data_IF_393182055276
#
_entry.id   IF_393182055276
#
_cell.length_a   1.000
_cell.length_b   1.000
_cell.length_c   1.000
_cell.angle_alpha   90.00
_cell.angle_beta   90.00
_cell.angle_gamma   90.00
#
_symmetry.space_group_name_H-M   'P 1'
#
loop_
_entity.id
_entity.type
_entity.pdbx_description
1 polymer ?
#
# COMPACT_ATOMS: atom_id res chain seq x y z
N UNK A 1 6.77 4.42 13.92
CA UNK A 1 5.30 3.77 12.96
C UNK A 1 5.54 3.37 11.53
N UNK A 2 5.50 2.54 10.89
CA UNK A 2 6.39 1.63 9.90
C UNK A 2 4.99 2.30 8.39
N UNK A 3 4.63 2.77 8.53
CA UNK A 3 3.93 3.28 7.43
C UNK A 3 4.37 4.60 7.53
N UNK A 4 4.41 5.49 8.47
CA UNK A 4 5.37 6.82 8.53
C UNK A 4 6.34 7.03 8.12
N UNK A 5 7.45 5.69 8.12
CA UNK A 5 8.20 5.72 7.48
C UNK A 5 8.72 5.20 6.20
N UNK A 6 7.81 4.99 5.80
CA UNK A 6 7.43 4.29 4.54
C UNK A 6 7.29 5.19 3.80
N UNK A 7 6.24 6.12 4.08
CA UNK A 7 5.91 7.55 3.40
C UNK A 7 7.43 8.65 3.31
N UNK A 8 7.94 8.50 4.65
CA UNK A 8 9.13 9.28 4.71
C UNK A 8 9.83 8.99 3.33
N UNK A 9 10.24 7.63 3.83
CA UNK A 9 10.97 7.17 2.28
C UNK A 9 10.61 7.65 0.51
N UNK A 10 9.79 7.22 0.80
CA UNK A 10 9.00 7.68 -0.62
C UNK A 10 8.77 9.04 -1.32
N UNK A 11 8.77 10.26 -0.08
CA UNK A 11 8.92 11.68 -0.27
C UNK A 11 10.21 11.94 -0.38
N UNK A 12 11.18 11.31 0.26
CA UNK A 12 12.70 11.65 0.13
C UNK A 12 13.09 11.50 -0.95
N UNK A 13 12.60 10.54 -1.86
CA UNK A 13 12.68 10.20 -2.91
C UNK A 13 12.31 10.99 -4.27
N UNK A 14 11.04 11.11 -4.19
CA UNK A 14 10.13 11.73 -5.33
C UNK A 14 10.34 13.57 -4.95
N UNK A 15 10.81 13.87 -3.75
CA UNK A 15 11.07 15.23 -3.42
C UNK A 15 9.80 16.13 -3.05
N UNK A 16 8.62 15.57 -3.55
CA UNK A 16 7.05 15.66 -3.38
C UNK A 16 6.42 14.72 -1.89
N UNK A 17 5.65 15.81 -1.12
CA UNK A 17 4.36 15.01 -0.09
C UNK A 17 3.84 13.53 -1.24
N UNK A 18 4.04 13.05 -0.45
CA UNK A 18 2.88 11.79 -0.19
C UNK A 18 1.64 11.76 0.03
N UNK A 19 0.36 12.33 -0.72
CA UNK A 19 -0.61 11.93 0.07
C UNK A 19 -1.50 10.79 0.03
N UNK A 20 -1.62 9.60 -0.84
CA UNK A 20 -2.38 8.71 -1.34
C UNK A 20 -1.40 7.57 -1.68
N UNK A 21 -1.87 6.25 -0.88
CA UNK A 21 -1.54 4.97 -1.36
C UNK A 21 -2.31 3.81 -1.43
N UNK A 22 -1.69 2.81 -1.81
CA UNK A 22 -2.11 1.40 -1.64
C UNK A 22 -1.75 0.65 -0.93
N UNK A 23 -2.26 -0.39 -0.38
CA UNK A 23 -1.62 -0.85 1.24
C UNK A 23 -2.07 -2.54 0.69
N UNK A 24 -0.85 -3.24 0.84
CA UNK A 24 -1.33 -4.70 0.25
C UNK A 24 -1.90 -5.38 2.24
N UNK A 25 -2.77 -6.56 1.80
CA UNK A 25 -2.49 -7.19 3.29
C UNK A 25 -2.73 -8.88 2.72
N UNK A 26 -2.79 -9.49 3.81
CA UNK A 26 -2.44 -11.08 3.65
C UNK A 26 -4.26 -11.36 3.13
N UNK A 27 -4.01 -12.28 2.40
CA UNK A 27 -5.57 -12.73 1.77
C UNK A 27 -6.75 -13.18 2.61
N UNK A 28 -5.96 -13.68 3.81
CA UNK A 28 -7.14 -14.54 4.98
C UNK A 28 -7.37 -13.05 5.78
N UNK A 29 -6.86 -12.13 5.53
CA UNK A 29 -7.47 -11.19 6.69
C UNK A 29 -8.87 -10.87 6.41
N UNK A 30 -9.25 -10.55 7.42
CA UNK A 30 -11.42 -10.46 7.51
C UNK A 30 -11.47 -8.94 7.71
N UNK A 31 -12.58 -9.01 7.56
CA UNK A 31 -12.94 -6.86 6.97
C UNK A 31 -12.03 -6.09 8.67
N UNK A 32 -12.27 -6.50 9.80
CA UNK A 32 -11.76 -5.65 10.72
C UNK A 32 -10.63 -5.60 10.79
N UNK A 33 -9.28 -6.62 10.64
CA UNK A 33 -7.98 -6.72 10.17
C UNK A 33 -7.70 -5.72 9.13
N UNK A 34 -8.56 -5.51 7.94
CA UNK A 34 -8.21 -4.58 6.84
C UNK A 34 -8.70 -2.84 6.93
N UNK A 35 -9.82 -2.94 8.48
CA UNK A 35 -10.15 -1.97 8.44
C UNK A 35 -9.06 -1.36 9.62
N UNK A 36 -8.46 -1.95 10.14
CA UNK A 36 -7.44 -1.26 11.14
C UNK A 36 -6.52 -1.46 10.51
N UNK A 37 -5.82 -1.96 9.15
CA UNK A 37 -4.95 -1.75 8.76
C UNK A 37 -4.66 -0.68 7.94
N UNK A 38 -6.22 -0.01 7.38
CA UNK A 38 -6.84 0.74 7.03
C UNK A 38 -6.61 2.40 7.51
N UNK A 39 -6.88 2.40 8.72
CA UNK A 39 -6.85 2.88 9.90
C UNK A 39 -5.24 3.28 10.25
N UNK A 40 -4.42 2.49 10.12
CA UNK A 40 -3.07 2.98 10.56
C UNK A 40 -2.71 3.22 9.69
N UNK A 41 -3.05 3.14 8.01
CA UNK A 41 -2.51 3.84 7.15
C UNK A 41 -3.47 6.18 7.17
N UNK A 42 -4.28 5.81 7.61
CA UNK A 42 -5.35 7.35 8.47
C UNK A 42 -4.03 8.07 9.35
N UNK A 43 -3.78 7.39 10.47
CA UNK A 43 -2.51 7.96 11.23
C UNK A 43 -1.52 7.86 11.03
N UNK A 44 -1.07 7.38 9.59
CA UNK A 44 0.29 7.74 9.16
C UNK A 44 0.13 9.12 8.39
N UNK A 45 -0.94 9.90 7.86
CA UNK A 45 -1.55 10.83 7.18
C UNK A 45 -1.40 10.22 5.33
N UNK A 46 -1.60 8.99 5.56
CA UNK A 46 -1.70 8.22 4.23
C UNK A 46 -3.38 8.43 3.95
N UNK A 47 -3.98 8.47 2.74
CA UNK A 47 -4.98 8.36 2.01
C UNK A 47 -5.18 7.27 1.45
N UNK A 48 -5.92 5.93 2.29
CA UNK A 48 -5.46 4.47 2.00
C UNK A 48 -6.42 4.37 0.40
N UNK A 49 -6.37 4.65 -0.65
CA UNK A 49 -7.19 4.38 -2.15
C UNK A 49 -7.84 2.98 -1.69
N UNK A 50 -6.92 2.05 -1.73
CA UNK A 50 -7.14 0.71 -2.06
C UNK A 50 -6.44 -0.23 -1.12
N UNK A 51 -7.12 -0.91 -0.44
CA UNK A 51 -5.87 -2.17 0.15
C UNK A 51 -6.76 -3.53 -1.06
N UNK A 52 -5.57 -3.49 -1.22
CA UNK A 52 -5.50 -5.57 -2.10
C UNK A 52 -4.81 -5.90 -1.24
N UNK A 53 -5.14 -7.81 -1.79
CA UNK A 53 -4.30 -8.81 -1.69
C UNK A 53 -3.00 -8.48 -1.77
N UNK A 54 -1.96 -9.42 -1.02
CA UNK A 54 -0.75 -9.26 -1.62
C UNK A 54 -0.63 -10.41 -2.80
N UNK A 55 -1.29 -11.53 -2.96
CA UNK A 55 -1.22 -12.59 -3.99
C UNK A 55 -2.27 -11.57 -5.44
N UNK A 56 -2.60 -10.89 -4.94
CA UNK A 56 -3.15 -10.25 -6.35
C UNK A 56 -2.06 -8.75 -6.76
N UNK A 57 -1.57 -8.55 -5.45
CA UNK A 57 -0.69 -7.50 -6.21
C UNK A 57 0.84 -8.57 -6.43
N UNK A 58 1.60 -9.31 -6.62
CA UNK A 58 2.61 -10.32 -6.82
C UNK A 58 1.61 -10.42 -8.74
N UNK A 59 0.25 -10.73 -9.02
CA UNK A 59 -0.47 -11.55 -9.66
C UNK A 59 -0.10 -10.05 -10.68
N UNK A 60 -0.43 -8.95 -10.54
CA UNK A 60 -0.16 -7.55 -11.39
C UNK A 60 1.16 -7.03 -11.45
N UNK A 61 2.12 -7.71 -10.48
CA UNK A 61 3.66 -7.36 -10.95
C UNK A 61 4.20 -8.37 -11.88
N UNK A 62 3.41 -9.62 -11.90
CA UNK A 62 4.11 -10.18 -12.79
C UNK A 62 3.37 -10.73 -13.84
N UNK A 63 2.38 -10.02 -14.43
CA UNK A 63 1.31 -9.87 -15.22
C UNK A 63 2.06 -8.69 -16.17
N UNK A 64 2.61 -7.98 -15.27
CA UNK A 64 2.82 -6.27 -16.46
C UNK A 64 4.61 -6.54 -16.90
N UNK A 65 5.41 -7.44 -15.74
CA UNK A 65 6.45 -7.86 -16.02
C UNK A 65 6.62 -8.65 -17.85
N UNK A 66 5.52 -9.36 -17.23
CA UNK A 66 5.69 -10.51 -18.89
C UNK A 66 5.01 -9.89 -20.02
N UNK A 67 4.33 -8.88 -19.99
CA UNK A 67 3.88 -7.86 -21.18
C UNK A 67 4.84 -7.02 -21.82
N UNK A 68 5.81 -7.16 -21.22
CA UNK A 68 7.13 -5.81 -21.62
C UNK A 68 7.79 -6.51 -22.93
N UNK A 69 7.77 -7.44 -23.47
CA UNK A 69 7.89 -8.42 -24.58
C UNK A 69 7.01 -7.96 -25.66
#
# INVERSE_FOLDING_TARGET
>A
MVLGKMKETAEAYIGKVVKDAVVTVPAYFNDSQRQATKDAGTIAGLNIIRIISEPTAAAIAYGIDNKAD
#
